data_IF_552621567812
#
_entry.id   IF_552621567812
#
_cell.length_a   1.000
_cell.length_b   1.000
_cell.length_c   1.000
_cell.angle_alpha   90.00
_cell.angle_beta   90.00
_cell.angle_gamma   90.00
#
_symmetry.space_group_name_H-M   'P 1'
#
loop_
_entity.id
_entity.type
_entity.pdbx_description
1 polymer ?
#
# COMPACT_ATOMS: atom_id res chain seq x y z
N UNK A 1 11.58 -5.53 7.09
CA UNK A 1 11.05 -4.45 6.23
C UNK A 1 9.48 -4.38 5.43
N UNK A 2 9.30 -5.40 5.13
CA UNK A 2 8.00 -5.92 4.16
C UNK A 2 6.87 -5.51 5.77
N UNK A 3 7.26 -5.71 6.67
CA UNK A 3 5.94 -5.69 7.34
C UNK A 3 5.97 -4.43 8.12
N UNK A 4 7.00 -3.32 7.59
CA UNK A 4 6.68 -1.59 7.92
C UNK A 4 5.73 -1.34 6.78
N UNK A 5 6.08 -1.96 5.69
CA UNK A 5 5.21 -1.44 4.32
C UNK A 5 3.83 -1.61 4.45
N UNK A 6 3.38 -3.36 4.82
CA UNK A 6 2.20 -3.65 5.11
C UNK A 6 1.63 -2.83 6.20
N UNK A 7 2.08 -2.61 7.22
CA UNK A 7 1.85 -1.46 8.16
C UNK A 7 1.08 -0.21 7.47
N UNK A 8 1.78 0.58 6.82
CA UNK A 8 1.75 1.57 5.99
C UNK A 8 0.35 1.79 5.30
N UNK A 9 -0.13 0.58 4.25
CA UNK A 9 -0.58 0.09 3.35
C UNK A 9 -2.00 0.41 4.48
N UNK A 10 -1.84 -0.56 5.04
CA UNK A 10 -2.88 -0.77 6.21
C UNK A 10 -4.17 0.68 7.10
N UNK A 11 -3.08 1.35 7.42
CA UNK A 11 -2.92 2.57 7.95
C UNK A 11 -4.09 3.48 6.90
N UNK A 12 -3.10 3.48 6.10
CA UNK A 12 -3.39 4.57 4.17
C UNK A 12 -5.52 3.38 4.04
N UNK A 13 -5.45 2.66 4.20
CA UNK A 13 -6.56 1.59 3.72
C UNK A 13 -7.83 2.33 4.77
N UNK A 14 -7.09 2.32 5.74
CA UNK A 14 -8.52 2.07 6.65
C UNK A 14 -8.83 3.71 6.79
N UNK A 15 -7.99 4.50 6.83
CA UNK A 15 -8.38 6.15 6.74
C UNK A 15 -8.96 6.54 5.49
N UNK A 16 -9.15 5.81 3.84
CA UNK A 16 -9.81 5.81 2.82
C UNK A 16 -10.90 4.91 3.13
N UNK A 17 -11.29 4.65 4.83
CA UNK A 17 -12.46 3.89 4.88
C UNK A 17 -12.56 2.17 4.55
N UNK A 18 -11.69 1.83 3.92
CA UNK A 18 -11.42 0.42 3.27
C UNK A 18 -11.66 -0.27 5.07
N UNK A 19 -12.76 -1.20 5.69
CA UNK A 19 -12.81 -1.80 6.76
C UNK A 19 -12.77 -3.40 6.42
N UNK A 20 -12.30 -3.60 5.35
CA UNK A 20 -12.36 -5.53 4.93
C UNK A 20 -11.25 -5.37 5.53
N UNK A 21 -11.02 -7.23 6.18
CA UNK A 21 -9.95 -7.36 6.31
C UNK A 21 -8.88 -7.83 4.72
N UNK A 22 -7.34 -6.79 5.18
CA UNK A 22 -6.91 -6.87 4.13
C UNK A 22 -5.62 -7.94 4.44
N UNK A 23 -5.98 -8.80 5.49
CA UNK A 23 -4.48 -10.26 5.97
C UNK A 23 -3.99 -10.65 4.80
N UNK A 24 -5.41 -11.33 4.17
CA UNK A 24 -5.20 -11.96 2.58
C UNK A 24 -4.16 -11.20 1.77
N UNK A 25 -4.42 -9.66 1.27
CA UNK A 25 -3.07 -9.11 0.42
C UNK A 25 -1.93 -9.13 0.86
N UNK A 26 -1.78 -9.40 1.90
CA UNK A 26 -0.28 -9.09 2.98
C UNK A 26 0.58 -10.55 2.98
N UNK A 27 0.07 -11.69 2.08
CA UNK A 27 0.35 -12.72 1.81
C UNK A 27 0.73 -12.78 0.34
N UNK A 28 -0.04 -12.17 -0.63
CA UNK A 28 0.34 -12.00 -2.10
C UNK A 28 1.30 -11.24 -2.87
N UNK A 29 1.87 -11.42 -4.07
CA UNK A 29 2.78 -10.86 -4.68
C UNK A 29 2.30 -9.10 -4.80
N UNK A 30 3.44 -8.01 -4.85
CA UNK A 30 3.08 -6.63 -4.77
C UNK A 30 2.08 -6.66 -5.80
N UNK A 31 2.27 -7.39 -7.30
CA UNK A 31 1.32 -6.91 -8.54
C UNK A 31 -0.20 -7.66 -7.97
N UNK A 32 -0.40 -8.43 -7.59
CA UNK A 32 -1.50 -9.16 -7.07
C UNK A 32 -2.07 -8.21 -5.86
N UNK A 33 -1.58 -7.64 -4.90
CA UNK A 33 -1.90 -7.08 -3.93
C UNK A 33 -2.08 -5.84 -4.65
N UNK A 34 -1.52 -4.76 -5.43
CA UNK A 34 -2.04 -3.44 -5.88
C UNK A 34 -2.99 -3.57 -7.23
N UNK A 35 -3.28 -4.92 -7.57
CA UNK A 35 -4.66 -5.41 -8.13
C UNK A 35 -6.00 -4.98 -7.57
N UNK A 36 -5.79 -5.72 -6.44
CA UNK A 36 -6.80 -5.93 -5.19
C UNK A 36 -6.79 -4.51 -4.22
N UNK A 37 -5.90 -3.62 -4.28
CA UNK A 37 -5.65 -2.50 -3.58
C UNK A 37 -6.40 -1.31 -5.07
N UNK A 38 -6.49 -1.53 -6.22
CA UNK A 38 -7.08 -1.18 -6.94
C UNK A 38 -8.40 -1.41 -7.25
N UNK A 39 -9.23 -3.04 -6.99
CA UNK A 39 -10.76 -3.38 -6.92
C UNK A 39 -11.39 -2.51 -5.80
N UNK A 40 -10.71 -2.71 -4.66
CA UNK A 40 -11.10 -1.41 -3.15
C UNK A 40 -11.30 0.04 -3.73
N UNK A 41 -10.96 0.50 -4.81
CA UNK A 41 -11.05 1.86 -4.89
C UNK A 41 -9.81 2.55 -4.45
N UNK A 42 -8.39 2.00 -3.90
CA UNK A 42 -7.65 3.20 -3.58
C UNK A 42 -7.11 4.38 -3.98
N UNK A 43 -6.73 5.31 -3.55
CA UNK A 43 -5.79 5.85 -4.16
C UNK A 43 -4.74 5.53 -5.25
N UNK A 44 -4.73 5.84 -6.60
CA UNK A 44 -4.08 5.35 -7.71
C UNK A 44 -2.50 5.84 -7.41
N UNK A 45 -2.22 6.82 -6.77
CA UNK A 45 -0.61 6.46 -6.02
C UNK A 45 -0.21 6.00 -5.60
N UNK A 46 -0.96 4.77 -4.51
CA UNK A 46 -0.68 4.16 -3.52
C UNK A 46 -0.72 2.78 -4.26
N UNK A 47 -1.66 2.11 -5.30
CA UNK A 47 -1.39 1.25 -5.62
C UNK A 47 -0.52 1.53 -6.88
N UNK A 48 0.02 2.06 -7.47
CA UNK A 48 1.17 2.51 -8.40
C UNK A 48 2.78 1.94 -7.77
N UNK A 49 2.46 2.37 -6.31
CA UNK A 49 3.78 2.69 -5.10
C UNK A 49 3.83 1.16 -5.42
N UNK A 50 2.83 0.34 -5.01
CA UNK A 50 2.64 -1.14 -4.78
C UNK A 50 2.79 -2.06 -5.69
N UNK A 51 2.62 -1.41 -6.84
CA UNK A 51 2.59 -2.36 -8.18
C UNK A 51 4.42 -2.38 -8.59
N UNK A 52 5.18 -1.04 -8.45
CA UNK A 52 6.24 -0.94 -8.39
C UNK A 52 6.90 -1.78 -7.46
N UNK A 53 6.49 -2.16 -6.52
CA UNK A 53 7.32 -2.42 -5.30
C UNK A 53 7.90 -4.18 -5.65
N UNK A 54 9.58 -4.39 -5.40
CA UNK A 54 10.35 -5.42 -6.34
C UNK A 54 10.12 -5.31 -7.96
N UNK A 55 10.24 -4.70 -8.04
CA UNK A 55 10.83 -4.10 -9.81
C UNK A 55 11.37 -2.92 -9.48
N UNK A 56 11.17 -2.07 -9.53
CA UNK A 56 11.31 -0.56 -10.30
C UNK A 56 11.31 0.51 -8.81
N UNK A 57 10.71 -0.36 -7.92
CA UNK A 57 11.47 0.25 -6.09
C UNK A 57 11.84 -0.81 -4.87
N UNK A 58 12.62 -0.48 -4.70
CA UNK A 58 13.01 -0.85 -3.03
C UNK A 58 12.06 -1.02 -2.02
N UNK A 59 12.40 -1.89 -0.76
CA UNK A 59 11.36 -1.85 -0.10
C UNK A 59 11.49 -0.41 0.99
N UNK A 60 12.57 0.22 0.41
CA UNK A 60 12.93 1.57 1.91
C UNK A 60 12.50 2.84 0.57
N UNK A 61 12.45 2.50 -0.73
CA UNK A 61 11.47 3.36 -1.46
C UNK A 61 9.84 3.67 -1.30
N UNK A 62 9.96 2.24 -1.53
CA UNK A 62 8.35 1.88 -1.13
C UNK A 62 7.61 2.24 0.20
N UNK A 63 8.38 2.25 1.29
CA UNK A 63 8.34 2.58 2.48
C UNK A 63 8.40 4.26 2.81
N UNK A 64 9.66 4.97 1.74
CA UNK A 64 9.37 6.21 1.78
C UNK A 64 8.36 6.84 1.27
N UNK A 65 7.87 6.27 0.51
CA UNK A 65 6.53 6.96 -0.10
C UNK A 65 4.69 6.73 -0.05
N UNK A 66 4.91 5.53 1.14
CA UNK A 66 3.89 5.22 1.75
C UNK A 66 3.73 6.37 2.80
N UNK A 67 4.89 6.45 3.20
CA UNK A 67 5.36 6.89 4.87
C UNK A 67 4.95 8.56 4.19
N UNK A 68 5.33 9.08 3.23
CA UNK A 68 5.17 10.63 2.73
C UNK A 68 3.72 10.76 2.67
N UNK A 69 2.96 9.91 1.94
CA UNK A 69 1.28 9.87 1.46
C UNK A 69 0.59 10.26 3.02
N UNK A 70 1.37 9.09 4.11
CA UNK A 70 0.65 9.22 5.48
C UNK A 70 0.85 10.30 6.14
N UNK A 71 2.61 11.19 5.97
CA UNK A 71 2.87 12.22 6.90
C UNK A 71 2.07 13.52 6.29
N UNK A 72 1.77 13.52 4.80
CA UNK A 72 1.57 14.50 4.35
C UNK A 72 -0.03 15.17 4.50
N UNK A 73 -0.94 14.11 5.96
CA UNK A 73 -2.10 14.64 6.34
C UNK A 73 -3.18 14.90 5.23
N UNK A 74 -3.35 13.61 4.00
CA UNK A 74 -4.58 13.86 3.51
C UNK A 74 -5.62 12.85 3.70
N UNK A 75 -4.94 12.62 5.16
CA UNK A 75 -5.74 11.79 5.93
C UNK A 75 -5.85 12.05 7.61
#
# INVERSE_FOLDING_TARGET
>A
MHDRIRHEIAIICRAEGIKADLSHLFSEPPFTMALSLHELKLDDAVVNIVAGWGDTLTDREVLFHLKSINDKGMI
#
